data_IF_807879185098
#
_entry.id   IF_807879185098
#
_cell.length_a   1.000
_cell.length_b   1.000
_cell.length_c   1.000
_cell.angle_alpha   90.00
_cell.angle_beta   90.00
_cell.angle_gamma   90.00
#
_symmetry.space_group_name_H-M   'P 1'
#
loop_
_entity.id
_entity.type
_entity.pdbx_description
1 polymer ?
#
# COMPACT_ATOMS: atom_id res chain seq x y z
N UNK A 1 -7.35 16.39 -5.18
CA UNK A 1 -6.32 16.32 -5.86
C UNK A 1 -5.25 15.77 -5.08
N UNK A 2 -4.94 14.42 -5.40
CA UNK A 2 -3.82 13.83 -4.95
C UNK A 2 -2.96 14.34 -5.77
N UNK A 3 -2.19 14.91 -4.84
CA UNK A 3 -0.56 15.14 -5.27
C UNK A 3 0.23 13.48 -5.53
N UNK A 4 0.27 13.03 -6.36
CA UNK A 4 1.43 12.79 -7.05
C UNK A 4 2.92 13.08 -6.60
N UNK A 5 3.41 12.82 -5.42
CA UNK A 5 4.35 13.20 -5.22
C UNK A 5 5.47 12.19 -6.01
N UNK A 6 6.48 12.87 -6.70
CA UNK A 6 7.85 12.64 -7.18
C UNK A 6 8.34 11.42 -6.88
N UNK A 7 7.84 9.92 -6.06
CA UNK A 7 8.33 9.16 -5.90
C UNK A 7 8.79 8.08 -7.04
N UNK A 8 9.48 7.30 -6.01
CA UNK A 8 9.79 5.80 -6.61
C UNK A 8 8.58 4.80 -7.53
N UNK A 9 9.03 4.82 -8.77
CA UNK A 9 7.98 3.89 -9.82
C UNK A 9 8.12 2.35 -10.31
N UNK A 10 9.09 1.89 -9.93
CA UNK A 10 9.62 0.82 -9.65
C UNK A 10 9.69 0.26 -8.50
N UNK A 11 9.68 -1.39 -8.15
CA UNK A 11 9.36 -1.74 -6.88
C UNK A 11 11.15 -1.94 -6.31
N UNK A 12 12.19 -1.80 -7.02
CA UNK A 12 13.86 -1.69 -7.10
C UNK A 12 14.23 -0.06 -6.34
N UNK A 13 14.25 0.97 -6.87
CA UNK A 13 13.61 2.08 -6.67
C UNK A 13 13.16 2.36 -5.27
N UNK A 14 12.12 2.04 -4.77
CA UNK A 14 11.33 1.68 -3.90
C UNK A 14 12.20 1.51 -2.71
N UNK A 15 12.52 0.13 -2.79
CA UNK A 15 13.26 -1.01 -1.63
C UNK A 15 14.31 0.19 -1.03
N UNK A 16 15.43 1.12 -2.12
CA UNK A 16 15.95 2.08 -1.78
C UNK A 16 15.74 2.99 -0.60
N UNK A 17 14.78 3.96 -1.64
CA UNK A 17 13.96 5.05 -0.84
C UNK A 17 13.42 4.23 0.73
N UNK A 18 12.92 3.46 0.58
CA UNK A 18 12.52 3.10 2.25
C UNK A 18 13.81 2.51 3.14
N UNK A 19 14.09 1.95 2.34
CA UNK A 19 15.93 1.67 2.70
C UNK A 19 14.72 -0.06 3.47
N UNK A 20 14.37 -0.55 2.39
CA UNK A 20 13.63 -1.86 2.74
C UNK A 20 14.39 -3.01 1.07
N UNK A 21 15.50 -3.51 1.42
CA UNK A 21 16.20 -4.05 0.42
C UNK A 21 15.36 -5.55 -0.02
N UNK A 22 14.78 -5.77 0.75
CA UNK A 22 13.77 -6.85 0.57
C UNK A 22 12.53 -7.05 -0.09
N UNK A 23 12.05 -5.86 -0.67
CA UNK A 23 10.68 -5.09 -0.53
C UNK A 23 10.42 -6.07 -1.90
N UNK A 24 11.27 -6.54 -3.10
CA UNK A 24 10.91 -7.26 -3.82
C UNK A 24 10.50 -8.32 -3.99
N UNK A 25 10.92 -9.19 -2.61
CA UNK A 25 10.64 -10.59 -2.46
C UNK A 25 9.31 -10.53 -1.67
N UNK A 26 8.67 -9.60 -0.33
CA UNK A 26 7.21 -8.81 -0.38
C UNK A 26 6.75 -9.04 -1.02
N UNK A 27 6.46 -8.18 -1.92
CA UNK A 27 5.72 -7.63 -2.91
C UNK A 27 5.30 -9.41 -4.27
N UNK A 28 6.26 -10.08 -3.88
CA UNK A 28 6.25 -11.36 -4.91
C UNK A 28 5.38 -12.44 -4.26
N UNK A 29 6.13 -12.24 -2.69
CA UNK A 29 4.89 -13.55 -1.44
C UNK A 29 3.32 -12.51 -1.71
N UNK A 30 3.26 -11.11 -1.71
CA UNK A 30 2.08 -10.84 -1.28
C UNK A 30 1.19 -11.00 -2.81
N UNK A 31 1.82 -10.83 -4.16
CA UNK A 31 0.88 -11.41 -5.29
C UNK A 31 0.82 -12.35 -5.15
N UNK A 32 2.00 -13.75 -4.59
CA UNK A 32 1.33 -14.95 -4.74
C UNK A 32 -0.14 -15.32 -3.99
N UNK A 33 0.15 -15.15 -2.50
CA UNK A 33 -1.29 -14.74 -1.92
C UNK A 33 -2.71 -14.29 -2.25
N UNK A 34 -2.60 -13.32 -3.51
CA UNK A 34 -3.86 -12.69 -3.93
C UNK A 34 -4.17 -13.46 -4.66
N UNK A 35 -3.23 -14.29 -5.85
CA UNK A 35 -3.41 -15.45 -6.83
C UNK A 35 -4.07 -16.43 -6.01
N UNK A 36 -3.74 -16.80 -4.84
CA UNK A 36 -3.80 -17.95 -4.22
C UNK A 36 -4.75 -18.04 -2.94
N UNK A 37 -5.58 -17.35 -2.49
CA UNK A 37 -6.13 -17.24 -1.56
C UNK A 37 -6.62 -18.46 -0.54
N UNK A 38 -6.85 -19.79 -1.36
CA UNK A 38 -6.91 -20.81 -0.89
C UNK A 38 -6.20 -21.79 -0.27
N UNK A 39 -4.52 -21.21 -0.65
CA UNK A 39 -3.58 -21.87 -0.84
C UNK A 39 -3.29 -22.28 0.90
N UNK A 40 -3.11 -23.44 1.13
CA UNK A 40 -3.03 -23.78 2.89
C UNK A 40 -1.44 -23.48 3.40
N UNK A 41 -0.38 -23.72 1.96
CA UNK A 41 0.36 -24.07 2.29
C UNK A 41 1.51 -22.63 2.77
N UNK A 42 2.11 -22.22 3.96
CA UNK A 42 2.80 -21.24 4.12
C UNK A 42 3.96 -21.24 2.81
N UNK A 43 4.29 -19.48 2.87
CA UNK A 43 4.88 -19.07 1.99
C UNK A 43 6.45 -19.36 2.09
N UNK A 44 6.96 -19.79 3.19
CA UNK A 44 7.74 -20.07 3.47
C UNK A 44 8.56 -21.65 3.52
N UNK A 45 7.64 -22.51 2.62
CA UNK A 45 7.53 -23.46 2.13
C UNK A 45 7.44 -24.02 1.08
N UNK A 46 7.20 -22.72 -0.04
CA UNK A 46 7.13 -21.88 -1.67
C UNK A 46 8.53 -22.21 -2.05
N UNK A 47 8.90 -22.97 -3.01
CA UNK A 47 10.04 -23.04 -3.67
C UNK A 47 9.70 -21.11 -4.55
N UNK A 48 10.90 -20.51 -4.21
CA UNK A 48 11.28 -19.01 -4.92
C UNK A 48 10.95 -19.04 -6.12
N UNK A 49 11.04 -19.95 -7.48
CA UNK A 49 10.71 -20.08 -8.70
C UNK A 49 8.83 -19.98 -9.00
N UNK A 50 7.93 -20.33 -8.29
CA UNK A 50 6.67 -20.48 -8.35
C UNK A 50 6.07 -18.74 -7.69
N UNK A 51 6.98 -17.81 -7.20
CA UNK A 51 6.23 -16.54 -6.81
C UNK A 51 6.13 -15.69 -8.51
N UNK A 52 5.41 -15.12 -8.40
CA UNK A 52 5.03 -14.41 -9.74
C UNK A 52 6.28 -13.39 -9.87
N UNK A 53 7.26 -13.25 -10.87
CA UNK A 53 8.19 -12.15 -11.46
C UNK A 53 7.28 -10.61 -11.45
N UNK A 54 7.13 -9.37 -10.79
CA UNK A 54 6.96 -8.59 -10.95
C UNK A 54 7.14 -7.21 -10.87
N UNK A 55 7.91 -6.64 -12.46
CA UNK A 55 8.22 -5.76 -13.35
C UNK A 55 7.68 -4.50 -13.34
N UNK A 56 6.13 -4.41 -12.98
CA UNK A 56 5.38 -3.48 -13.04
C UNK A 56 5.92 -2.20 -12.50
N UNK A 57 4.79 -0.90 -12.72
CA UNK A 57 5.35 0.28 -12.21
C UNK A 57 3.98 0.28 -10.86
N UNK A 58 4.70 0.98 -9.96
CA UNK A 58 4.08 1.22 -8.58
C UNK A 58 3.58 2.59 -8.56
N UNK A 59 2.69 2.12 -7.69
CA UNK A 59 1.60 3.86 -7.30
C UNK A 59 1.91 4.00 -6.12
N UNK A 60 2.11 4.92 -5.47
CA UNK A 60 2.21 5.34 -4.01
C UNK A 60 1.58 6.40 -3.62
N UNK A 61 0.41 5.90 -2.62
CA UNK A 61 -0.80 6.97 -2.02
C UNK A 61 -0.80 7.33 -0.50
N UNK A 62 0.04 8.45 -0.28
CA UNK A 62 -0.10 8.75 1.08
C UNK A 62 -0.57 9.37 1.81
N UNK A 63 -1.78 9.02 1.04
CA UNK A 63 -3.18 9.61 1.77
C UNK A 63 -4.26 8.53 1.71
N UNK A 64 -5.60 8.35 2.36
CA UNK A 64 -6.33 7.35 2.01
C UNK A 64 -7.99 8.07 2.43
N UNK A 65 -8.98 7.89 1.93
CA UNK A 65 -10.31 8.27 2.40
C UNK A 65 -11.50 7.36 3.00
N UNK A 66 -12.09 7.62 4.11
CA UNK A 66 -12.47 6.50 4.19
C UNK A 66 -14.07 7.65 4.44
N UNK A 67 -15.23 6.74 3.94
CA UNK A 67 -16.83 7.02 3.19
C UNK A 67 -17.40 6.05 4.48
N UNK A 68 -18.50 6.64 5.28
CA UNK A 68 -19.55 5.90 6.35
C UNK A 68 -20.60 6.40 6.71
N UNK A 69 -21.33 6.01 6.58
CA UNK A 69 -22.53 6.59 7.39
C UNK A 69 -22.49 6.79 9.04
N UNK A 70 -22.86 7.91 9.44
CA UNK A 70 -22.61 8.56 10.66
C UNK A 70 -24.39 8.43 11.22
N UNK A 71 -24.94 7.81 11.49
CA UNK A 71 -26.54 8.12 12.03
C UNK A 71 -26.11 9.29 13.11
N UNK A 72 -26.05 9.45 14.01
CA UNK A 72 -25.93 10.24 14.90
C UNK A 72 -25.27 12.17 14.45
N UNK A 73 -24.80 12.02 13.44
CA UNK A 73 -24.56 13.21 12.61
C UNK A 73 -25.60 13.52 11.79
N UNK A 74 -26.35 14.76 12.42
CA UNK A 74 -27.21 15.58 12.01
C UNK A 74 -26.54 16.66 10.98
N UNK A 75 -25.88 16.87 10.90
CA UNK A 75 -24.84 17.85 9.88
C UNK A 75 -25.09 17.96 8.25
N UNK A 76 -25.44 16.71 7.79
CA UNK A 76 -25.12 16.22 6.65
C UNK A 76 -26.69 15.73 6.01
N UNK A 77 -26.82 16.22 4.69
CA UNK A 77 -27.47 15.64 3.45
C UNK A 77 -27.42 14.16 3.39
N UNK A 78 -28.21 13.33 4.04
CA UNK A 78 -27.62 11.88 3.99
C UNK A 78 -27.10 11.19 4.64
N UNK A 79 -26.73 11.46 5.69
CA UNK A 79 -25.84 10.91 7.13
C UNK A 79 -24.39 10.76 6.76
N UNK A 80 -24.00 10.84 5.07
CA UNK A 80 -22.89 10.35 4.70
C UNK A 80 -21.55 11.11 5.28
N UNK A 81 -20.75 10.36 5.74
CA UNK A 81 -19.08 11.32 6.31
C UNK A 81 -18.22 10.56 5.59
N UNK A 82 -17.01 11.75 4.92
CA UNK A 82 -15.88 11.25 4.63
C UNK A 82 -14.78 11.99 5.76
N UNK A 83 -13.95 10.92 6.03
CA UNK A 83 -12.55 11.39 7.04
C UNK A 83 -11.29 11.22 6.09
N UNK A 84 -10.66 11.72 5.98
CA UNK A 84 -9.19 11.38 5.24
C UNK A 84 -7.96 11.15 6.18
N UNK A 85 -7.40 10.34 5.97
CA UNK A 85 -6.19 9.48 6.72
C UNK A 85 -4.74 9.78 5.63
N UNK A 86 -3.74 11.03 6.28
CA UNK A 86 -3.06 11.08 5.71
C UNK A 86 -1.46 10.20 6.30
N UNK A 87 -0.68 9.85 5.46
CA UNK A 87 0.59 9.18 5.63
C UNK A 87 1.54 10.47 5.57
N UNK A 88 1.64 11.00 6.60
CA UNK A 88 2.91 12.13 6.56
C UNK A 88 4.18 12.36 6.92
N UNK A 89 4.94 12.12 5.73
CA UNK A 89 6.36 11.81 6.35
C UNK A 89 7.35 12.34 7.21
N UNK A 90 6.71 13.84 6.91
CA UNK A 90 7.10 15.08 7.79
C UNK A 90 6.82 14.88 9.44
N UNK A 91 5.78 14.22 9.66
CA UNK A 91 5.52 14.00 11.28
C UNK A 91 6.56 13.45 12.39
N UNK A 92 7.84 13.24 11.49
CA UNK A 92 8.66 12.30 12.43
C UNK A 92 9.57 13.50 12.77
N UNK A 93 9.87 14.30 11.62
CA UNK A 93 11.18 15.08 12.32
C UNK A 93 12.36 14.99 11.42
N UNK A 94 11.97 13.65 10.26
CA UNK A 94 13.02 12.93 9.52
C UNK A 94 12.95 13.20 8.29
N UNK A 95 13.48 14.35 8.05
CA UNK A 95 13.75 14.86 6.28
C UNK A 95 14.73 15.82 6.16
N UNK A 96 15.88 16.02 5.16
CA UNK A 96 17.15 16.89 5.37
C UNK A 96 16.52 18.35 5.56
#
# INVERSE_FOLDING_TARGET
NFVEQNQAKTVPALAIELGIPQLSALVHQFLFEQLHPNNPQDLSDIPEFQFPNYDGGISIFNSASSRFYAPSDISGVGRMRTEYIWACPLWQNEAP
#
